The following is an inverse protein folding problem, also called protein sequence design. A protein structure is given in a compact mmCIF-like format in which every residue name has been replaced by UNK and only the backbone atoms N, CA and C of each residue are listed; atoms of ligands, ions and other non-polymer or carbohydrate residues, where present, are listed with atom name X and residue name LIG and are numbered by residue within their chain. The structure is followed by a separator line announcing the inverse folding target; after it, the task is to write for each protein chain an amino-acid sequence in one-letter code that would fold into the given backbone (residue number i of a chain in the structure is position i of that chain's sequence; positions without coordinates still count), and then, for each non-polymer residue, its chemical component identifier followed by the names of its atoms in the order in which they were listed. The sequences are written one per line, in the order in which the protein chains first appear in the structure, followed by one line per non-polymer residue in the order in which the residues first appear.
data_IF_868514363929
#
_entry.id   IF_868514363929
#
_cell.length_a   1.000
_cell.length_b   1.000
_cell.length_c   1.000
_cell.angle_alpha   90.00
_cell.angle_beta   90.00
_cell.angle_gamma   90.00
#
_symmetry.space_group_name_H-M   'P 1'
#
loop_
_entity.id
_entity.type
_entity.pdbx_description
1 polymer ?
#
# COMPACT_ATOMS: atom_id res chain seq x y z
N UNK A 1 4.36 9.74 -48.25
CA UNK A 1 3.59 9.04 -46.57
C UNK A 1 4.33 8.77 -45.92
N UNK A 2 5.35 7.41 -45.92
CA UNK A 2 5.69 7.20 -44.92
C UNK A 2 6.69 7.75 -44.01
N UNK A 3 7.50 8.74 -44.72
CA UNK A 3 8.00 10.00 -43.83
C UNK A 3 7.28 10.57 -42.57
N UNK A 4 5.61 11.20 -42.87
CA UNK A 4 4.49 11.49 -42.16
C UNK A 4 4.26 10.70 -41.39
N UNK A 5 3.80 9.48 -41.55
CA UNK A 5 3.69 8.20 -40.49
C UNK A 5 5.04 8.57 -39.00
N UNK A 6 6.23 8.50 -39.90
CA UNK A 6 7.17 8.29 -38.97
C UNK A 6 7.15 9.27 -38.17
N UNK A 7 7.23 9.75 -38.64
CA UNK A 7 6.82 11.95 -37.68
C UNK A 7 6.28 11.97 -36.94
N UNK A 8 4.77 11.76 -37.43
CA UNK A 8 3.50 11.37 -36.92
C UNK A 8 3.75 10.19 -35.16
N UNK A 9 4.35 9.00 -35.65
CA UNK A 9 4.75 8.10 -34.73
C UNK A 9 5.82 8.39 -33.42
N UNK A 10 6.82 9.13 -33.62
CA UNK A 10 7.76 9.99 -33.02
C UNK A 10 7.18 10.98 -32.32
N UNK A 11 6.60 11.94 -32.66
CA UNK A 11 5.79 12.66 -31.83
C UNK A 11 4.88 12.16 -30.93
N UNK A 12 4.38 11.33 -31.28
CA UNK A 12 3.29 10.18 -30.18
C UNK A 12 4.32 9.63 -29.13
N UNK A 13 4.97 9.67 -29.41
CA UNK A 13 5.92 8.65 -28.58
C UNK A 13 6.97 9.66 -27.53
N UNK A 14 7.04 10.71 -27.70
CA UNK A 14 7.59 12.14 -26.88
C UNK A 14 6.39 12.62 -26.08
N UNK A 15 4.98 12.78 -26.38
CA UNK A 15 4.19 13.50 -25.98
C UNK A 15 3.71 12.30 -24.89
N UNK A 16 3.60 10.83 -25.01
CA UNK A 16 3.47 9.87 -23.93
C UNK A 16 4.49 10.14 -22.86
N UNK A 17 5.51 9.79 -23.24
CA UNK A 17 7.08 10.50 -22.39
C UNK A 17 6.74 11.30 -21.58
N UNK A 18 6.26 12.43 -22.16
CA UNK A 18 6.60 14.03 -21.59
C UNK A 18 5.48 13.52 -20.30
N UNK A 19 4.24 13.62 -21.03
CA UNK A 19 3.05 13.02 -20.29
C UNK A 19 3.36 12.24 -18.71
N UNK A 20 4.27 11.01 -19.19
CA UNK A 20 4.27 9.97 -17.98
C UNK A 20 5.20 10.95 -16.91
N UNK A 21 6.83 11.48 -17.60
CA UNK A 21 7.78 12.53 -16.92
C UNK A 21 6.95 13.48 -15.73
N UNK A 22 6.31 13.90 -16.72
CA UNK A 22 5.41 15.05 -16.22
C UNK A 22 4.23 14.56 -14.81
N UNK A 23 3.54 13.48 -15.22
CA UNK A 23 2.41 12.80 -13.88
C UNK A 23 3.72 12.21 -13.07
N UNK A 24 4.74 11.82 -12.97
CA UNK A 24 5.91 11.32 -12.59
C UNK A 24 6.45 12.59 -11.16
N UNK A 25 7.16 13.44 -11.91
CA UNK A 25 7.66 14.76 -11.36
C UNK A 25 6.35 15.56 -11.09
N UNK A 26 5.80 15.91 -11.31
CA UNK A 26 5.10 17.33 -11.04
C UNK A 26 4.82 17.20 -9.26
N UNK A 27 4.91 18.60 -8.80
CA UNK A 27 5.13 18.88 -7.78
C UNK A 27 3.68 18.41 -7.61
N UNK A 28 3.37 17.34 -6.27
CA UNK A 28 2.13 17.38 -5.47
C UNK A 28 1.81 18.90 -4.52
N UNK A 29 0.24 18.75 -4.58
CA UNK A 29 -0.44 19.96 -4.11
C UNK A 29 0.12 19.26 -2.43
N UNK A 30 0.78 20.23 -1.45
CA UNK A 30 1.18 19.96 -0.21
C UNK A 30 -0.11 19.10 0.67
N UNK A 31 0.26 18.15 1.14
CA UNK A 31 -0.64 17.32 2.18
C UNK A 31 -1.10 18.18 2.98
N UNK A 32 -2.77 18.54 3.44
CA UNK A 32 -3.18 19.66 4.28
C UNK A 32 -2.95 18.81 5.62
N UNK A 33 -2.63 17.68 6.26
CA UNK A 33 -2.05 17.40 6.60
C UNK A 33 -0.70 16.75 7.10
N UNK A 34 -0.60 17.14 7.55
CA UNK A 34 0.97 15.80 8.18
C UNK A 34 0.84 14.52 8.29
N UNK A 35 1.07 13.68 7.85
CA UNK A 35 0.87 11.86 8.10
C UNK A 35 1.73 11.89 9.12
N UNK A 36 1.02 10.98 10.35
CA UNK A 36 2.22 10.48 11.27
C UNK A 36 3.32 9.56 10.89
N UNK A 37 4.23 10.08 11.09
CA UNK A 37 5.56 8.77 11.24
C UNK A 37 5.05 8.00 12.00
N UNK A 38 4.50 6.22 11.60
CA UNK A 38 4.83 5.69 12.44
C UNK A 38 6.44 4.99 12.63
N UNK A 39 7.24 5.41 13.87
CA UNK A 39 8.28 4.86 14.23
C UNK A 39 7.87 3.82 15.36
N UNK A 40 8.80 2.23 15.40
CA UNK A 40 8.59 1.92 16.59
C UNK A 40 8.66 0.07 15.81
N UNK A 41 8.50 -0.56 16.75
CA UNK A 41 8.84 -2.48 16.94
C UNK A 41 7.53 -2.82 16.90
N UNK A 42 6.64 -3.53 16.01
CA UNK A 42 5.36 -4.08 15.46
C UNK A 42 5.96 -5.88 15.98
N UNK A 43 7.13 -5.90 16.30
CA UNK A 43 7.96 -7.57 17.09
C UNK A 43 6.87 -8.09 17.95
N UNK A 44 6.63 -7.36 19.04
CA UNK A 44 6.22 -7.97 20.02
C UNK A 44 4.14 -8.16 20.11
N UNK A 45 3.63 -7.72 18.53
CA UNK A 45 2.45 -7.37 18.52
C UNK A 45 1.94 -9.18 18.48
N UNK A 46 0.68 -9.35 18.95
CA UNK A 46 0.12 -10.80 18.08
C UNK A 46 -0.73 -10.35 17.12
N UNK A 47 -0.54 -10.63 15.96
CA UNK A 47 -1.49 -10.35 15.14
C UNK A 47 -2.73 -11.30 14.89
N UNK A 48 -3.25 -12.20 15.16
CA UNK A 48 -4.09 -13.04 15.54
C UNK A 48 -5.16 -12.62 17.00
N UNK A 49 -4.74 -11.76 17.54
CA UNK A 49 -6.02 -11.05 18.64
C UNK A 49 -6.56 -9.32 18.29
N UNK A 50 -7.54 -9.58 16.93
CA UNK A 50 -7.29 -8.51 16.14
C UNK A 50 -8.36 -7.59 17.49
N UNK A 51 -8.36 -6.20 17.15
CA UNK A 51 -9.37 -5.24 18.13
C UNK A 51 -11.26 -5.92 17.39
N UNK A 52 -12.03 -6.01 18.03
CA UNK A 52 -13.22 -5.85 17.69
C UNK A 52 -13.90 -4.74 17.42
N UNK A 53 -14.38 -5.28 15.92
CA UNK A 53 -15.16 -3.80 15.79
C UNK A 53 -16.96 -3.48 15.98
N UNK A 54 -16.70 -3.10 17.12
CA UNK A 54 -17.75 -3.36 17.86
C UNK A 54 -18.29 -1.07 18.31
N UNK A 55 -17.46 -0.56 17.48
CA UNK A 55 -17.43 0.67 17.64
C UNK A 55 -17.23 1.27 18.96
N UNK A 56 -16.54 0.74 19.79
CA UNK A 56 -16.37 1.42 21.71
C UNK A 56 -15.31 2.23 21.83
N UNK A 57 -14.68 2.24 20.66
CA UNK A 57 -13.01 2.61 20.92
C UNK A 57 -13.20 3.84 19.89
N UNK A 58 -11.77 3.93 19.05
CA UNK A 58 -11.94 5.40 18.79
C UNK A 58 -12.23 4.92 16.99
N UNK A 59 -12.76 5.53 16.40
CA UNK A 59 -13.18 6.04 14.71
C UNK A 59 -12.26 6.28 13.88
N UNK A 60 -11.66 5.55 12.35
CA UNK A 60 -11.00 5.90 11.61
C UNK A 60 -10.31 7.17 11.61
N UNK A 61 -11.54 7.99 11.64
CA UNK A 61 -11.66 9.52 11.27
C UNK A 61 -10.51 10.10 12.15
N UNK A 62 -10.53 9.94 13.77
CA UNK A 62 -9.31 10.29 14.43
C UNK A 62 -8.18 10.02 14.71
N UNK A 63 -8.16 9.11 13.81
CA UNK A 63 -6.36 8.47 13.56
C UNK A 63 -5.51 9.05 12.98
N UNK A 64 -4.35 10.08 12.81
CA UNK A 64 -3.37 10.11 12.11
C UNK A 64 -3.61 9.36 10.99
N UNK A 65 -3.12 10.20 9.57
CA UNK A 65 -2.51 9.27 8.32
C UNK A 65 -1.48 8.87 8.76
N UNK A 66 -0.88 7.43 8.64
CA UNK A 66 0.40 6.56 8.69
C UNK A 66 1.04 6.87 7.42
N UNK A 67 2.15 7.22 7.26
CA UNK A 67 3.28 6.79 6.13
C UNK A 67 4.45 6.65 6.40
N UNK A 68 4.89 6.42 4.99
CA UNK A 68 6.52 5.92 5.69
C UNK A 68 7.34 6.10 5.64
N UNK A 69 8.20 6.02 6.90
CA UNK A 69 8.88 7.06 6.97
C UNK A 69 10.36 7.46 6.16
N UNK A 70 10.80 8.07 5.58
CA UNK A 70 11.62 8.59 3.99
C UNK A 70 11.80 7.74 3.53
N UNK A 71 12.33 6.75 2.49
CA UNK A 71 12.46 5.77 1.64
C UNK A 71 11.63 4.31 1.96
N UNK A 72 11.94 4.11 3.22
CA UNK A 72 11.51 2.73 3.81
C UNK A 72 11.23 2.71 5.40
N UNK A 73 10.83 1.65 6.01
CA UNK A 73 10.79 2.14 7.53
C UNK A 73 11.93 0.91 7.93
N UNK A 74 13.11 1.05 9.46
CA UNK A 74 13.54 -0.01 9.67
C UNK A 74 13.51 -0.95 10.11
N UNK A 75 11.98 -1.28 11.18
CA UNK A 75 11.52 -1.74 11.75
C UNK A 75 10.14 -2.15 11.04
N UNK A 76 9.32 -3.35 11.44
CA UNK A 76 7.91 -3.08 10.99
C UNK A 76 7.13 -2.68 12.15
N UNK A 77 6.36 -1.42 11.65
CA UNK A 77 5.84 -0.55 12.18
C UNK A 77 4.92 -0.90 12.42
N UNK A 78 4.45 -0.39 13.82
CA UNK A 78 3.28 0.14 14.55
C UNK A 78 2.17 -0.04 13.67
N UNK A 79 0.80 -0.86 14.03
CA UNK A 79 -0.65 -0.71 13.92
C UNK A 79 -0.84 1.06 13.26
N UNK A 80 -1.34 1.56 12.24
CA UNK A 80 -1.99 2.46 12.15
C UNK A 80 -3.41 2.88 13.10
N UNK A 81 -4.16 1.74 12.92
CA UNK A 81 -5.17 1.65 13.42
C UNK A 81 -5.78 1.09 14.61
N UNK A 82 -4.30 0.84 15.06
CA UNK A 82 -4.10 0.44 16.60
C UNK A 82 -5.33 1.28 17.32
N UNK A 83 -5.95 0.29 18.42
CA UNK A 83 -7.70 0.45 19.07
C UNK A 83 -8.64 1.36 18.41
N UNK A 84 -8.30 1.13 17.21
CA UNK A 84 -9.73 1.49 16.05
C UNK A 84 -10.61 0.23 16.11
N UNK A 85 -11.91 0.44 16.53
CA UNK A 85 -13.19 -0.46 16.81
C UNK A 85 -14.45 -0.03 15.80
N UNK A 86 -14.41 0.71 15.10
CA UNK A 86 -15.60 1.25 13.81
C UNK A 86 -15.85 0.17 13.01
N UNK A 87 -16.81 -0.20 12.90
CA UNK A 87 -17.47 -1.10 12.10
C UNK A 87 -16.84 -1.04 10.50
N UNK A 88 -17.05 -2.15 10.23
CA UNK A 88 -16.56 -2.29 8.29
C UNK A 88 -17.59 -1.90 7.79
N UNK A 89 -17.41 -0.80 6.90
CA UNK A 89 -19.12 -0.72 6.25
C UNK A 89 -19.10 -1.95 5.13
N UNK A 90 -21.19 -2.00 5.02
CA UNK A 90 -21.59 -2.88 4.44
C UNK A 90 -20.91 -3.64 2.95
N UNK A 91 -20.90 -4.41 2.43
CA UNK A 91 -20.32 -5.11 1.63
C UNK A 91 -18.49 -5.07 1.86
N UNK A 92 -17.90 -4.85 2.86
CA UNK A 92 -16.58 -5.14 2.99
C UNK A 92 -16.49 -6.40 3.30
N UNK A 93 -15.37 -7.10 3.31
CA UNK A 93 -15.01 -8.65 3.73
C UNK A 93 -13.82 -7.82 4.90
N UNK A 94 -14.39 -8.94 5.98
CA UNK A 94 -12.77 -8.51 6.95
C UNK A 94 -10.89 -9.57 6.41
N UNK A 95 -10.49 -8.74 6.06
CA UNK A 95 -9.09 -9.10 5.62
C UNK A 95 -7.54 -8.88 6.54
N UNK A 96 -8.60 -8.51 7.62
CA UNK A 96 -7.25 -7.88 9.23
C UNK A 96 -6.22 -8.92 9.20
N UNK A 97 -5.47 -8.44 9.08
CA UNK A 97 -4.20 -9.58 10.11
C UNK A 97 -2.56 -9.59 9.70
N UNK A 98 -1.99 -10.26 9.44
CA UNK A 98 -0.06 -10.39 9.36
C UNK A 98 -0.37 -11.24 8.32
N UNK A 99 0.09 -11.37 6.77
CA UNK A 99 0.05 -12.12 6.02
C UNK A 99 1.23 -12.78 5.34
N UNK A 100 1.60 -14.02 4.94
CA UNK A 100 2.77 -14.21 4.43
C UNK A 100 2.63 -14.80 2.61
N UNK A 101 2.92 -14.80 2.12
CA UNK A 101 2.80 -14.96 0.44
C UNK A 101 3.55 -16.77 0.57
N UNK A 102 2.93 -17.76 0.24
CA UNK A 102 2.87 -19.36 0.33
C UNK A 102 2.77 -19.80 -0.99
N UNK A 103 2.36 -18.78 -2.40
CA UNK A 103 2.62 -18.98 -3.64
C UNK A 103 2.41 -17.53 -4.29
N UNK A 104 2.84 -17.82 -5.45
CA UNK A 104 3.19 -16.89 -6.28
C UNK A 104 4.56 -15.59 -5.90
N UNK A 105 3.85 -14.87 -4.57
CA UNK A 105 5.29 -14.24 -4.57
C UNK A 105 5.73 -14.49 -2.86
N UNK A 106 6.07 -15.70 -2.72
CA UNK A 106 6.75 -16.35 -1.54
C UNK A 106 7.30 -16.00 -0.93
N UNK A 107 7.38 -15.61 0.15
CA UNK A 107 7.92 -15.20 1.61
C UNK A 107 7.32 -13.52 1.59
N UNK A 108 6.05 -12.98 0.56
CA UNK A 108 6.08 -11.30 0.36
C UNK A 108 5.28 -11.44 2.11
N UNK A 109 6.05 -10.29 2.98
CA UNK A 109 4.69 -10.13 4.33
C UNK A 109 4.10 -8.87 3.90
N UNK A 110 2.58 -8.84 4.51
CA UNK A 110 1.61 -8.22 4.32
C UNK A 110 0.99 -8.26 5.39
N UNK A 111 0.64 -6.34 6.08
CA UNK A 111 -0.34 -6.18 7.18
C UNK A 111 -1.35 -5.68 6.65
N UNK A 112 -2.66 -6.10 6.97
CA UNK A 112 -3.52 -5.47 6.53
C UNK A 112 -4.41 -5.06 7.75
N UNK A 113 -4.72 -3.68 7.80
CA UNK A 113 -5.56 -3.02 8.79
C UNK A 113 -6.62 -2.15 8.62
N UNK A 114 -8.28 -2.59 9.20
CA UNK A 114 -9.21 -2.91 8.62
C UNK A 114 -9.88 -1.46 9.60
N UNK A 115 -10.38 -0.47 9.61
CA UNK A 115 -11.09 0.33 11.14
C UNK A 115 -12.25 1.38 10.28
N UNK A 116 -13.85 1.34 9.89
CA UNK A 116 -14.34 1.86 8.96
C UNK A 116 -14.24 1.39 7.63
N UNK A 117 -14.59 2.67 7.34
CA UNK A 117 -14.17 2.65 5.45
C UNK A 117 -12.51 2.82 5.09
N UNK A 118 -11.44 2.51 6.51
CA UNK A 118 -10.43 2.93 6.12
C UNK A 118 -8.97 2.13 5.84
N UNK A 119 -8.45 1.85 4.93
CA UNK A 119 -7.72 0.35 4.74
C UNK A 119 -6.31 0.76 4.79
N UNK A 120 -5.50 0.12 5.82
CA UNK A 120 -3.89 -0.09 5.55
C UNK A 120 -3.31 -0.59 5.48
N UNK A 121 -2.44 -0.79 4.66
CA UNK A 121 -1.54 -1.86 4.13
C UNK A 121 -0.38 -1.51 4.49
N UNK A 122 0.57 -2.49 5.10
CA UNK A 122 1.93 -2.15 5.48
C UNK A 122 2.63 -3.66 5.24
N UNK A 123 3.60 -3.31 3.83
CA UNK A 123 3.97 -4.10 3.19
C UNK A 123 5.33 -3.66 2.52
N UNK A 124 6.90 -4.70 2.78
CA UNK A 124 8.13 -4.72 1.92
C UNK A 124 8.47 -2.96 2.16
N UNK A 125 8.71 -2.59 3.39
CA UNK A 125 8.92 -0.79 3.50
C UNK A 125 8.01 0.14 3.15
N UNK A 126 6.78 -0.18 2.82
CA UNK A 126 5.77 0.69 2.35
C UNK A 126 4.34 0.53 3.06
N UNK A 127 4.15 1.98 3.55
CA UNK A 127 2.82 2.25 4.25
C UNK A 127 1.93 2.55 3.21
N UNK A 128 0.79 1.36 2.84
CA UNK A 128 -0.60 2.72 2.19
C UNK A 128 -1.58 2.85 3.16
N UNK A 129 -2.17 3.70 3.27
CA UNK A 129 -3.04 4.09 3.74
C UNK A 129 -4.04 4.68 3.66
N UNK A 130 -5.17 4.03 2.87
CA UNK A 130 -6.35 4.40 2.43
C UNK A 130 -7.19 4.74 2.95
N UNK A 131 -8.20 5.78 2.95
CA UNK A 131 -9.51 6.33 3.69
C UNK A 131 -10.26 7.12 2.73
N UNK A 132 -11.53 7.54 3.50
CA UNK A 132 -12.41 8.26 2.88
C UNK A 132 -12.02 9.49 2.98
N UNK A 133 -11.87 10.32 1.66
CA UNK A 133 -11.47 11.98 1.42
C UNK A 133 -12.94 12.49 1.82
N UNK A 134 -12.69 13.65 1.54
CA UNK A 134 -13.66 14.95 1.66
C UNK A 134 -15.12 14.92 0.13
N UNK A 135 -14.53 13.97 -0.37
CA UNK A 135 -15.07 14.15 -2.04
C UNK A 135 -16.11 13.11 -1.67
N UNK A 136 -15.81 11.92 -0.85
CA UNK A 136 -16.92 10.66 -0.43
C UNK A 136 -16.13 9.16 -1.64
N UNK A 137 -15.08 9.32 -1.67
CA UNK A 137 -13.98 8.21 -2.89
C UNK A 137 -13.11 7.70 -1.66
N UNK A 138 -12.56 6.50 -1.56
CA UNK A 138 -11.69 6.08 -1.21
C UNK A 138 -10.24 6.33 -1.46
N UNK A 139 -9.47 7.36 -0.98
CA UNK A 139 -7.95 8.25 -1.61
C UNK A 139 -7.27 7.43 -0.95
N UNK A 140 -5.93 7.53 -1.47
CA UNK A 140 -4.84 6.61 -1.59
C UNK A 140 -4.03 7.50 -0.93
N UNK A 141 -3.26 7.70 -0.34
CA UNK A 141 -2.19 8.38 0.21
C UNK A 141 -1.09 8.04 -0.64
N UNK A 142 -0.19 9.82 -0.15
CA UNK A 142 0.89 9.39 -0.77
C UNK A 142 1.69 9.03 0.02
N UNK A 143 2.05 7.78 -0.24
CA UNK A 143 3.49 7.08 0.71
C UNK A 143 4.78 7.52 0.00
N UNK A 144 5.42 7.22 0.66
CA UNK A 144 6.90 7.25 0.01
C UNK A 144 7.31 6.03 -0.11
N UNK A 145 7.25 5.51 -1.60
CA UNK A 145 7.83 4.21 -1.78
C UNK A 145 9.19 3.82 -1.14
N UNK A 146 9.80 2.95 -1.93
CA UNK A 146 11.31 2.53 -1.82
C UNK A 146 11.93 3.15 -2.74
N UNK A 147 13.39 3.33 -2.12
CA UNK A 147 14.94 4.32 -2.83
C UNK A 147 14.40 4.05 -4.50
N UNK A 148 13.94 5.31 -5.48
CA UNK A 148 14.04 4.69 -6.67
C UNK A 148 15.23 4.68 -7.62
N UNK A 149 15.80 6.00 -7.25
CA UNK A 149 17.34 6.20 -7.68
C UNK A 149 18.46 6.73 -6.22
N UNK A 150 19.79 6.84 -6.87
CA UNK A 150 20.23 8.01 -5.29
C UNK A 150 20.94 8.48 -6.13
N UNK A 151 21.13 9.46 -6.07
CA UNK A 151 22.59 10.45 -6.90
C UNK A 151 23.40 11.39 -5.64
N UNK A 152 24.68 10.92 -5.17
CA UNK A 152 25.70 11.03 -4.56
C UNK A 152 25.02 10.26 -3.03
N UNK A 153 24.49 11.64 -2.06
CA UNK A 153 24.08 10.52 -0.80
C UNK A 153 22.84 10.70 -0.65
N UNK A 154 22.12 11.18 -1.82
CA UNK A 154 20.27 11.06 -1.56
C UNK A 154 19.98 10.39 -2.42
N UNK A 155 18.63 9.97 -1.61
CA UNK A 155 17.93 8.83 -1.73
C UNK A 155 16.88 9.54 -2.33
N UNK A 156 16.43 8.88 -3.58
CA UNK A 156 14.93 9.67 -4.25
C UNK A 156 13.74 8.47 -4.14
N UNK A 157 12.84 8.96 -2.95
CA UNK A 157 11.80 7.83 -3.08
C UNK A 157 10.84 8.83 -3.64
N UNK A 158 10.07 7.48 -4.94
CA UNK A 158 8.78 8.57 -5.46
C UNK A 158 7.74 8.75 -4.36
N UNK A 159 6.82 9.42 -4.19
CA UNK A 159 5.51 9.09 -3.86
C UNK A 159 4.53 8.34 -4.37
N UNK A 160 3.76 7.47 -4.05
CA UNK A 160 3.16 6.60 -4.92
C UNK A 160 1.81 6.65 -4.27
N UNK A 161 1.10 6.66 -4.58
CA UNK A 161 -0.36 6.48 -4.90
C UNK A 161 -1.49 5.19 -5.39
N UNK A 162 -2.16 5.14 -4.45
CA UNK A 162 -3.26 3.78 -4.66
C UNK A 162 -4.39 4.42 -4.15
N UNK A 163 -5.17 4.15 -5.22
CA UNK A 163 -6.96 4.44 -4.72
C UNK A 163 -7.68 2.69 -3.93
N UNK A 164 -8.72 2.72 -3.19
CA UNK A 164 -9.02 1.05 -3.08
C UNK A 164 -10.37 1.54 -2.66
N UNK A 165 -11.01 0.90 -3.81
CA UNK A 165 -12.82 0.19 -3.58
C UNK A 165 -13.17 -0.56 -3.09
N UNK A 166 -14.49 -1.25 -2.28
CA UNK A 166 -14.64 -2.10 -2.21
C UNK A 166 -15.97 -2.52 -2.98
N UNK A 167 -15.80 -3.89 -3.87
CA UNK A 167 -16.56 -4.07 -4.90
C UNK A 167 -17.15 -5.68 -4.28
N UNK A 168 -18.27 -5.87 -3.84
CA UNK A 168 -18.80 -7.10 -3.46
C UNK A 168 -17.85 -8.45 -2.77
N UNK A 169 -16.93 -7.69 -1.79
CA UNK A 169 -16.40 -8.12 -0.50
C UNK A 169 -14.85 -8.07 -1.40
N UNK A 170 -14.88 -7.95 -2.19
CA UNK A 170 -13.11 -7.58 -2.82
C UNK A 170 -12.62 -6.48 -2.53
N UNK A 171 -11.56 -6.44 -2.25
CA UNK A 171 -11.28 -5.00 -2.54
C UNK A 171 -9.86 -4.82 -3.85
N UNK A 172 -10.24 -3.99 -4.39
CA UNK A 172 -9.91 -3.51 -5.65
C UNK A 172 -8.69 -2.05 -5.42
N UNK A 173 -7.80 -2.61 -5.75
CA UNK A 173 -6.33 -1.56 -5.86
C UNK A 173 -5.86 -0.91 -7.01
N UNK A 174 -5.99 0.48 -7.15
CA UNK A 174 -6.25 1.34 -8.54
C UNK A 174 -4.38 1.90 -8.19
N UNK A 175 -4.04 1.93 -9.65
CA UNK A 175 -2.83 2.72 -9.33
C UNK A 175 -3.34 3.91 -9.49
N UNK A 176 -2.51 5.18 -9.27
CA UNK A 176 -2.74 6.66 -8.79
C UNK A 176 -3.73 7.06 -8.26
N UNK A 177 -4.21 6.44 -7.74
CA UNK A 177 -5.78 6.64 -7.45
C UNK A 177 -7.25 6.74 -8.72
N UNK A 178 -6.75 6.42 -9.97
CA UNK A 178 -7.54 6.91 -11.11
C UNK A 178 -7.27 5.89 -12.10
N UNK A 179 -6.05 5.74 -12.32
CA UNK A 179 -5.60 4.30 -12.71
C UNK A 179 -6.03 3.06 -13.08
N UNK A 180 -5.64 2.14 -13.87
CA UNK A 180 -6.36 0.68 -14.10
C UNK A 180 -6.03 -0.40 -12.84
N UNK A 181 -7.07 -1.16 -12.12
CA UNK A 181 -7.22 -1.96 -11.26
C UNK A 181 -5.31 -2.94 -11.32
N UNK A 182 -4.98 -2.69 -10.48
CA UNK A 182 -3.60 -3.31 -10.61
C UNK A 182 -3.84 -4.58 -9.53
N UNK A 183 -4.64 -4.65 -8.73
CA UNK A 183 -4.78 -6.73 -7.73
C UNK A 183 -6.20 -6.37 -6.65
N UNK A 184 -6.66 -7.23 -7.18
CA UNK A 184 -7.72 -7.69 -6.03
C UNK A 184 -7.22 -8.20 -5.16
N UNK A 185 -7.69 -8.25 -3.76
CA UNK A 185 -7.46 -8.85 -2.28
C UNK A 185 -9.12 -9.48 -2.06
N UNK A 186 -8.91 -10.52 -2.12
CA UNK A 186 -10.05 -11.28 -1.25
C UNK A 186 -9.56 -12.46 -0.47
N UNK A 187 -10.73 -13.13 1.08
CA UNK A 187 -10.97 -13.94 1.59
C UNK A 187 -11.00 -15.23 0.96
N UNK A 188 -10.31 -16.50 1.09
CA UNK A 188 -10.83 -17.40 0.45
C UNK A 188 -10.83 -18.55 1.51
N UNK A 189 -11.74 -18.93 2.10
CA UNK A 189 -10.98 -19.29 3.57
C UNK A 189 -10.46 -18.86 4.32
N UNK A 190 -9.46 -20.07 4.88
CA UNK A 190 -7.85 -19.07 6.21
C UNK A 190 -7.28 -18.35 5.36
N UNK A 191 -7.28 -17.88 3.74
CA UNK A 191 -6.29 -17.68 3.13
C UNK A 191 -6.57 -16.39 2.39
N UNK A 192 -5.94 -15.46 1.93
CA UNK A 192 -5.80 -13.82 1.61
C UNK A 192 -5.19 -13.93 0.11
N UNK A 193 -6.18 -13.88 -0.73
CA UNK A 193 -5.80 -14.15 -2.28
C UNK A 193 -5.49 -12.96 -2.97
N UNK A 194 -4.64 -12.59 -3.39
CA UNK A 194 -4.13 -11.31 -4.46
C UNK A 194 -4.43 -12.24 -5.49
N UNK A 195 -5.29 -11.18 -6.45
CA UNK A 195 -5.91 -11.40 -8.18
C UNK A 195 -4.59 -10.05 -9.04
N UNK A 196 -4.04 -10.54 -9.37
CA UNK A 196 -3.69 -9.38 -10.88
C UNK A 196 -4.60 -9.16 -11.88
N UNK A 197 -4.25 -8.02 -12.47
CA UNK A 197 -5.13 -8.19 -14.03
C UNK A 197 -4.57 -8.76 -14.75
N UNK A 198 -3.53 -9.68 -14.82
CA UNK A 198 -3.02 -10.12 -15.69
C UNK A 198 -3.91 -12.41 -15.75
N UNK A 199 -4.74 -12.17 -14.28
CA UNK A 199 -4.90 -13.39 -13.73
C UNK A 199 -3.71 -13.94 -12.61
N UNK A 200 -2.56 -14.16 -12.68
CA UNK A 200 -1.54 -14.26 -11.56
C UNK A 200 -2.05 -14.65 -10.11
N UNK A 201 -1.73 -15.09 -9.54
CA UNK A 201 -2.63 -14.82 -7.80
C UNK A 201 -1.33 -15.02 -7.30
N UNK A 202 -1.51 -14.49 -6.29
CA UNK A 202 -0.48 -14.89 -5.11
C UNK A 202 -1.96 -15.19 -3.72
N UNK A 203 -1.06 -16.43 -3.09
CA UNK A 203 -1.86 -16.87 -1.89
C UNK A 203 -1.02 -16.61 -0.65
N UNK A 204 -1.67 -16.05 0.28
CA UNK A 204 -1.33 -16.04 1.67
C UNK A 204 -1.48 -16.21 2.75
N UNK A 205 -0.82 -16.86 3.49
CA UNK A 205 -1.59 -17.53 5.00
C UNK A 205 -1.01 -16.29 6.16
N UNK A 206 -2.22 -16.51 7.21
CA UNK A 206 -1.99 -15.59 8.41
C UNK A 206 -1.19 -16.05 9.49
N UNK A 207 -0.41 -15.35 9.80
CA UNK A 207 0.54 -15.45 10.71
C UNK A 207 0.20 -14.88 12.21
N UNK A 208 0.18 -15.08 13.20
CA UNK A 208 0.09 -14.05 14.43
C UNK A 208 1.38 -13.63 14.73
N UNK A 209 2.66 -13.37 14.67
CA UNK A 209 3.83 -13.04 14.78
C UNK A 209 4.82 -12.96 13.73
N UNK A 210 5.58 -11.81 13.76
CA UNK A 210 6.16 -11.78 12.84
C UNK A 210 7.41 -12.55 12.45
N UNK A 211 8.02 -13.04 11.62
CA UNK A 211 8.84 -13.82 11.07
C UNK A 211 10.25 -13.32 11.74
N UNK A 212 11.40 -14.26 11.84
CA UNK A 212 12.62 -13.43 13.09
C UNK A 212 13.11 -12.50 11.83
N UNK A 213 13.23 -12.55 10.65
CA UNK A 213 14.34 -11.61 9.58
C UNK A 213 13.82 -10.50 9.31
N UNK A 214 12.12 -10.38 9.69
CA UNK A 214 11.56 -9.25 10.30
C UNK A 214 11.47 -8.03 11.51
N UNK A 215 11.63 -9.54 12.71
CA UNK A 215 11.94 -8.55 13.73
C UNK A 215 13.07 -7.72 14.15
N UNK A 216 14.50 -7.79 13.10
CA UNK A 216 15.93 -7.10 12.99
C UNK A 216 15.49 -5.53 12.04
N UNK A 217 16.21 -4.91 12.64
CA UNK A 217 16.49 -3.57 11.92
C UNK A 217 16.86 -3.88 10.33
N UNK A 218 16.45 -3.32 9.54
CA UNK A 218 16.90 -3.22 8.10
C UNK A 218 17.80 -2.45 7.75
N UNK A 219 19.25 -2.84 7.35
CA UNK A 219 20.65 -2.38 6.86
C UNK A 219 19.67 -0.89 6.71
N UNK A 220 20.09 0.34 6.62
CA UNK A 220 19.86 1.15 5.67
C UNK A 220 20.50 0.91 4.03
N UNK A 221 20.59 1.24 3.17
CA UNK A 221 20.83 0.98 1.75
C UNK A 221 20.42 -0.20 1.26
N UNK A 222 19.83 -0.97 1.44
CA UNK A 222 19.56 -2.46 0.91
C UNK A 222 18.69 -2.21 0.02
N UNK A 223 18.51 -1.87 -1.73
CA UNK A 223 17.44 -1.92 -2.11
C UNK A 223 16.52 -3.17 -2.03
N UNK A 224 15.28 -2.51 -1.54
CA UNK A 224 14.04 -3.83 -1.66
C UNK A 224 13.63 -3.66 -2.95
N UNK A 225 14.07 -4.77 -4.03
CA UNK A 225 13.52 -4.70 -5.03
C UNK A 225 12.21 -4.93 -5.27
N UNK A 226 11.46 -4.53 -5.92
CA UNK A 226 9.83 -4.77 -5.62
C UNK A 226 9.39 -5.81 -7.26
N UNK A 227 10.34 -5.89 -7.62
CA UNK A 227 10.10 -7.31 -8.96
C UNK A 227 11.64 -8.37 -8.67
N UNK A 228 11.22 -9.53 -8.55
CA UNK A 228 12.13 -10.55 -8.44
C UNK A 228 12.30 -10.97 -10.36
N UNK A 229 14.07 -10.77 -10.04
CA UNK A 229 14.40 -10.92 -11.48
C UNK A 229 14.44 -12.21 -12.14
#
# INVERSE_FOLDING_TARGET
MIKILIRAGITLVFCVLGAFVFAFFSPRPPLTIDPETLAGDGSSINYCELPELNGNGRFAKDIPKGNTPGCAYDHFPLPVLRDCTEPLPDGASDIRGLWIGTSGHIGHLERVEQCGARVVVTSSGIIHDAGPNSTGGLNSNDTEGGVLFTIGDKEYCPRTSASVTWNKGVLDFHVFGWGPLVVNRYPDGEELIWEYADGSTTRMERLCELPAEYKKPKPRGKRISFFPS
#
